data_IF_499892412439
#
_entry.id   IF_499892412439
#
_cell.length_a   1.000
_cell.length_b   1.000
_cell.length_c   1.000
_cell.angle_alpha   90.00
_cell.angle_beta   90.00
_cell.angle_gamma   90.00
#
_symmetry.space_group_name_H-M   'P 1'
#
loop_
_entity.id
_entity.type
_entity.pdbx_description
1 polymer ?
#
# COMPACT_ATOMS: atom_id res chain seq x y z
N UNK A 1 -1.52 11.34 27.72
CA UNK A 1 -2.61 11.56 28.99
C UNK A 1 -3.17 10.19 29.80
N UNK A 2 -2.60 10.04 31.16
CA UNK A 2 -2.89 8.83 31.72
C UNK A 2 -4.62 8.19 32.07
N UNK A 3 -3.94 7.09 31.70
CA UNK A 3 -5.56 6.52 31.90
C UNK A 3 -6.19 6.88 33.66
N UNK A 4 -7.11 7.83 33.53
CA UNK A 4 -7.52 8.42 35.02
C UNK A 4 -7.89 7.42 36.20
N UNK A 5 -7.56 6.11 35.93
CA UNK A 5 -8.34 5.23 37.04
C UNK A 5 -7.60 4.85 37.10
N UNK A 6 -6.95 4.57 38.50
CA UNK A 6 -5.59 3.47 39.23
C UNK A 6 -6.61 2.17 39.48
N UNK A 7 -5.81 1.23 39.23
CA UNK A 7 -6.01 -0.01 39.16
C UNK A 7 -5.71 -1.24 40.04
N UNK A 8 -4.71 -0.25 41.47
CA UNK A 8 -4.02 -1.05 42.30
C UNK A 8 -3.00 -0.76 42.85
N UNK A 9 -2.22 -1.08 43.77
CA UNK A 9 -1.14 -0.87 44.20
C UNK A 9 -0.22 -1.35 44.41
N UNK A 10 1.19 -0.94 45.01
CA UNK A 10 2.39 -2.11 45.08
C UNK A 10 2.47 -1.99 46.64
N UNK A 11 2.90 -3.63 47.47
CA UNK A 11 2.61 -3.72 48.61
C UNK A 11 4.41 -4.11 48.99
N UNK A 12 5.07 -4.57 48.03
CA UNK A 12 6.10 -4.62 48.38
C UNK A 12 7.30 -5.11 46.90
N UNK A 13 8.18 -4.54 46.26
CA UNK A 13 8.96 -4.19 45.70
C UNK A 13 10.44 -4.70 45.66
N UNK A 14 10.77 -5.25 44.00
CA UNK A 14 12.89 -5.18 43.99
C UNK A 14 12.44 -4.33 43.16
N UNK A 15 14.17 -4.32 42.25
CA UNK A 15 14.32 -3.46 41.20
C UNK A 15 13.76 -4.31 40.17
N UNK A 16 12.99 -5.26 39.64
CA UNK A 16 12.64 -6.23 38.85
C UNK A 16 11.05 -6.76 39.01
N UNK A 17 10.69 -6.67 39.76
CA UNK A 17 9.30 -7.07 39.98
C UNK A 17 8.28 -6.58 41.29
N UNK A 18 7.01 -6.49 41.63
CA UNK A 18 6.13 -5.88 42.59
C UNK A 18 5.22 -6.93 42.86
N UNK A 19 4.89 -7.30 44.32
CA UNK A 19 3.68 -7.37 44.87
C UNK A 19 2.36 -6.35 44.74
N UNK A 20 1.86 -7.11 44.39
CA UNK A 20 0.36 -5.67 44.29
C UNK A 20 -0.81 -6.06 44.86
N UNK A 21 -1.63 -5.24 45.18
CA UNK A 21 -3.00 -5.49 45.23
C UNK A 21 -3.70 -4.78 44.17
N UNK A 22 -4.67 -5.63 43.86
CA UNK A 22 -5.48 -4.96 42.35
C UNK A 22 -7.09 -4.56 42.43
N UNK A 23 -7.26 -4.18 41.62
CA UNK A 23 -9.45 -3.72 41.63
C UNK A 23 -9.48 -5.28 41.10
N UNK A 24 -11.04 -5.40 40.90
CA UNK A 24 -11.44 -6.62 40.36
C UNK A 24 -11.30 -6.26 38.83
N UNK A 25 -10.84 -5.46 38.12
CA UNK A 25 -10.79 -5.38 36.38
C UNK A 25 -9.42 -5.82 36.01
N UNK A 26 -8.30 -5.86 36.74
CA UNK A 26 -7.56 -6.59 36.53
C UNK A 26 -7.22 -7.76 36.23
N UNK A 27 -6.53 -8.68 35.09
CA UNK A 27 -6.41 -10.02 34.85
C UNK A 27 -4.83 -10.24 34.47
N UNK A 28 -4.34 -11.50 34.73
CA UNK A 28 -3.15 -11.96 34.49
C UNK A 28 -2.79 -11.59 33.08
N UNK A 29 -1.62 -10.83 32.62
CA UNK A 29 -1.22 -10.59 31.26
C UNK A 29 -1.39 -9.22 31.08
N UNK A 30 -2.08 -8.66 31.76
CA UNK A 30 -2.56 -6.85 31.72
C UNK A 30 -1.35 -6.35 31.66
N UNK A 31 -1.13 -5.56 31.04
CA UNK A 31 0.25 -4.67 30.93
C UNK A 31 -0.41 -3.52 31.88
N UNK A 32 0.37 -2.95 32.77
CA UNK A 32 0.14 -1.97 33.79
C UNK A 32 1.30 -0.94 33.69
N UNK A 33 1.59 0.19 34.47
CA UNK A 33 2.53 1.13 34.45
C UNK A 33 2.60 2.02 35.76
N UNK A 34 3.59 2.10 36.84
CA UNK A 34 3.45 2.49 37.15
C UNK A 34 4.72 4.17 37.53
N UNK A 35 4.59 5.39 38.37
CA UNK A 35 5.20 6.31 38.15
C UNK A 35 6.01 5.75 38.94
N UNK A 36 7.78 6.13 39.08
CA UNK A 36 9.13 6.36 39.67
C UNK A 36 9.89 7.82 39.05
N UNK A 37 10.14 8.87 40.18
CA UNK A 37 11.05 9.64 40.11
C UNK A 37 11.03 10.61 38.71
N UNK A 38 9.40 10.22 38.50
CA UNK A 38 8.60 11.11 37.44
C UNK A 38 9.01 10.62 35.91
N UNK A 39 9.42 9.11 35.98
CA UNK A 39 9.37 8.29 34.73
C UNK A 39 8.22 6.90 34.81
N UNK A 40 8.05 6.54 33.91
CA UNK A 40 6.57 5.67 34.00
C UNK A 40 7.58 4.54 33.54
N UNK A 41 7.28 3.49 34.12
CA UNK A 41 7.67 2.15 34.42
C UNK A 41 6.61 0.92 33.91
N UNK A 42 6.79 0.72 32.99
CA UNK A 42 6.18 -0.35 32.50
C UNK A 42 6.26 -2.02 32.83
N UNK A 43 4.85 -2.63 33.59
CA UNK A 43 5.06 -3.78 33.76
C UNK A 43 3.80 -4.54 33.15
N UNK A 44 4.04 -5.98 33.66
CA UNK A 44 2.72 -7.30 33.15
C UNK A 44 2.62 -7.84 34.16
N UNK A 45 1.36 -8.13 34.77
CA UNK A 45 0.77 -8.91 35.74
C UNK A 45 1.35 -10.47 35.21
N UNK A 46 1.79 -11.26 36.16
CA UNK A 46 2.50 -12.55 36.15
C UNK A 46 1.89 -13.17 36.62
N UNK A 47 1.46 -13.24 37.52
CA UNK A 47 -0.11 -14.23 38.18
C UNK A 47 -0.99 -13.58 39.19
N UNK A 48 -1.76 -13.75 39.55
CA UNK A 48 -3.10 -13.30 41.13
C UNK A 48 -3.44 -14.55 41.31
N UNK A 49 -4.10 -13.76 42.72
CA UNK A 49 -4.75 -14.94 43.90
C UNK A 49 -5.76 -14.20 44.30
N UNK A 50 -7.00 -14.55 44.67
CA UNK A 50 -7.82 -14.08 45.84
C UNK A 50 -7.62 -14.43 46.91
N UNK A 51 -7.26 -13.34 47.73
CA UNK A 51 -7.13 -13.84 49.31
C UNK A 51 -8.20 -13.28 49.93
N UNK A 52 -8.96 -13.72 51.04
CA UNK A 52 -10.13 -13.91 51.33
C UNK A 52 -10.67 -13.04 52.62
N UNK A 53 -9.11 -12.45 52.83
CA UNK A 53 -9.49 -11.03 53.76
C UNK A 53 -8.48 -9.67 53.27
N UNK A 54 -7.74 -9.89 51.96
CA UNK A 54 -6.94 -9.40 51.61
C UNK A 54 -7.40 -8.82 50.06
N UNK A 55 -8.72 -9.34 49.37
CA UNK A 55 -8.91 -8.68 48.24
C UNK A 55 -8.26 -9.97 47.01
N UNK A 56 -7.73 -8.69 45.36
CA UNK A 56 -6.79 -9.24 44.84
C UNK A 56 -5.70 -8.99 45.01
N UNK A 57 -4.79 -10.28 44.83
CA UNK A 57 -3.28 -10.23 45.38
C UNK A 57 -2.61 -10.69 43.93
N UNK A 58 -1.36 -10.10 43.05
CA UNK A 58 -0.52 -11.12 42.80
C UNK A 58 0.91 -10.31 42.58
N UNK A 59 1.63 -10.74 41.40
CA UNK A 59 2.82 -10.18 40.57
C UNK A 59 2.61 -9.74 39.49
N UNK A 60 3.90 -8.68 39.48
CA UNK A 60 3.77 -7.76 38.29
C UNK A 60 5.21 -8.17 38.12
N UNK A 61 6.13 -8.31 36.63
CA UNK A 61 7.23 -7.96 36.29
C UNK A 61 7.20 -7.03 35.45
N UNK A 62 8.44 -6.35 36.01
CA UNK A 62 9.09 -4.75 35.76
C UNK A 62 9.40 -5.26 33.91
N UNK A 63 9.12 -4.16 32.64
CA UNK A 63 9.38 -4.38 31.26
C UNK A 63 11.40 -3.28 31.45
N UNK A 64 10.88 -2.78 32.60
CA UNK A 64 12.42 -1.49 32.07
C UNK A 64 12.96 -1.59 33.74
N UNK A 65 13.86 -1.34 34.02
CA UNK A 65 14.53 -1.53 35.33
C UNK A 65 14.03 0.26 36.11
N UNK A 66 13.64 0.34 36.97
CA UNK A 66 13.30 1.78 37.43
C UNK A 66 14.31 2.26 38.15
N UNK A 67 14.58 3.31 38.41
CA UNK A 67 16.02 3.95 38.99
C UNK A 67 15.98 3.70 40.35
N UNK A 68 14.97 3.31 40.80
CA UNK A 68 15.02 2.97 42.08
C UNK A 68 13.98 1.37 42.44
N UNK A 69 13.62 0.87 43.39
CA UNK A 69 12.38 0.22 43.75
C UNK A 69 11.04 1.13 43.78
N UNK A 70 9.60 0.64 43.47
CA UNK A 70 8.66 1.56 43.62
C UNK A 70 8.43 1.32 45.25
N UNK A 71 7.80 2.47 45.67
CA UNK A 71 7.71 2.04 47.15
C UNK A 71 6.47 1.98 47.53
N UNK A 72 5.93 1.11 48.29
CA UNK A 72 4.73 0.05 49.22
C UNK A 72 4.03 2.10 48.69
N UNK A 73 2.16 1.42 49.00
CA UNK A 73 1.59 2.09 47.87
C UNK A 73 1.69 2.73 46.86
N UNK A 74 2.93 2.35 45.83
CA UNK A 74 2.81 3.29 44.75
C UNK A 74 1.51 2.76 43.75
N UNK A 75 0.97 3.68 43.85
CA UNK A 75 0.07 3.80 42.29
C UNK A 75 0.03 3.16 41.45
N UNK A 76 -0.72 1.71 40.59
CA UNK A 76 -0.61 1.42 39.38
C UNK A 76 -1.58 1.85 38.05
N UNK A 77 -1.33 2.04 37.61
CA UNK A 77 -2.22 2.57 36.52
C UNK A 77 -2.23 1.28 35.20
N UNK A 78 -3.87 1.79 34.32
CA UNK A 78 -3.74 0.67 33.29
C UNK A 78 -2.51 1.18 31.91
N UNK A 79 -1.58 0.35 31.50
CA UNK A 79 -0.73 0.98 30.49
C UNK A 79 -1.53 0.16 29.42
N UNK A 80 -1.89 1.59 28.45
CA UNK A 80 -3.04 1.88 27.34
C UNK A 80 -1.37 2.29 26.34
N UNK A 81 -0.67 1.60 25.33
CA UNK A 81 0.26 1.87 24.92
C UNK A 81 -0.80 3.31 23.77
N UNK A 82 -0.68 4.92 24.12
CA UNK A 82 -0.95 5.67 23.13
C UNK A 82 -0.41 5.10 22.18
N UNK A 83 -0.80 4.22 21.01
CA UNK A 83 -0.36 4.89 19.43
C UNK A 83 -0.96 5.83 18.91
N UNK A 84 0.24 6.89 18.39
CA UNK A 84 -0.55 7.96 17.12
C UNK A 84 -0.86 7.31 16.12
N UNK A 85 -2.93 7.40 16.10
CA UNK A 85 -3.15 7.37 14.98
C UNK A 85 -2.52 7.96 13.34
N UNK A 86 -1.64 9.16 13.94
CA UNK A 86 -1.04 9.93 12.77
C UNK A 86 -0.33 10.12 11.74
N UNK A 87 -0.55 9.06 10.93
CA UNK A 87 0.20 8.81 9.46
C UNK A 87 1.05 9.76 8.73
N UNK A 88 2.17 9.60 8.41
CA UNK A 88 2.87 10.66 7.82
C UNK A 88 3.08 10.33 6.54
N UNK A 89 2.59 10.98 5.34
CA UNK A 89 2.41 10.79 4.17
C UNK A 89 3.38 11.19 2.88
N UNK A 90 3.74 12.65 3.38
CA UNK A 90 4.82 13.66 2.05
C UNK A 90 4.30 14.46 2.70
N UNK A 91 4.22 16.04 1.20
CA UNK A 91 4.00 17.01 1.10
C UNK A 91 3.44 17.76 0.25
N UNK A 92 2.34 19.02 0.50
CA UNK A 92 1.66 19.74 -0.21
C UNK A 92 1.71 20.64 -1.42
N UNK A 93 1.37 20.92 -1.96
CA UNK A 93 1.94 22.01 -3.06
C UNK A 93 3.07 23.14 -2.86
N UNK A 94 2.66 23.54 -1.36
CA UNK A 94 3.04 24.53 -0.63
C UNK A 94 4.68 23.96 0.20
N UNK A 95 4.84 22.86 0.23
CA UNK A 95 5.73 22.28 1.13
C UNK A 95 5.59 21.66 2.29
N UNK A 96 3.91 21.89 2.93
CA UNK A 96 4.06 21.46 4.55
C UNK A 96 3.36 20.38 4.25
N UNK A 97 4.27 19.74 6.00
CA UNK A 97 3.76 18.47 5.97
C UNK A 97 2.26 17.56 5.60
N UNK A 98 2.21 16.93 5.01
CA UNK A 98 0.73 16.23 4.42
C UNK A 98 0.35 15.14 5.65
N UNK A 99 0.06 14.88 6.51
CA UNK A 99 -0.61 13.72 7.97
C UNK A 99 -2.09 13.62 7.75
N UNK A 100 -2.36 12.38 8.35
CA UNK A 100 -3.81 11.54 8.05
C UNK A 100 -3.78 11.04 9.33
N UNK A 101 -5.06 11.11 9.91
CA UNK A 101 -5.15 9.87 10.69
C UNK A 101 -5.45 8.53 9.92
N UNK A 102 -5.38 7.42 11.04
CA UNK A 102 -5.42 6.06 10.27
C UNK A 102 -6.74 5.57 10.41
N UNK A 103 -7.50 6.22 11.30
CA UNK A 103 -9.07 5.92 10.78
C UNK A 103 -9.85 5.53 9.84
N UNK A 104 -9.59 6.64 8.90
CA UNK A 104 -10.48 6.58 7.59
C UNK A 104 -10.06 5.23 6.73
N UNK A 105 -8.45 4.77 6.96
CA UNK A 105 -8.06 3.24 6.29
C UNK A 105 -9.14 2.08 7.11
N UNK A 106 -9.50 2.17 8.21
CA UNK A 106 -10.23 1.00 8.71
C UNK A 106 -11.83 1.09 8.07
N UNK A 107 -11.82 2.77 7.27
CA UNK A 107 -13.41 2.56 6.57
C UNK A 107 -13.21 2.52 5.03
N UNK A 108 -12.57 1.49 5.00
CA UNK A 108 -11.68 1.10 3.26
C UNK A 108 -11.36 2.22 2.68
N UNK A 109 -10.24 1.39 1.48
CA UNK A 109 -9.51 2.33 0.73
C UNK A 109 -9.33 2.23 -0.53
N UNK A 110 -9.59 3.07 -1.50
CA UNK A 110 -8.89 2.72 -3.12
C UNK A 110 -7.57 3.45 -3.32
N UNK A 111 -6.45 2.67 -3.77
CA UNK A 111 -5.33 3.16 -3.97
C UNK A 111 -5.27 3.20 -5.72
N UNK A 112 -5.50 4.06 -6.60
CA UNK A 112 -5.84 3.99 -7.88
C UNK A 112 -4.88 4.87 -9.01
N UNK A 113 -4.58 4.31 -10.55
CA UNK A 113 -3.86 5.14 -10.88
C UNK A 113 -2.67 3.75 -11.91
N UNK A 114 -2.26 4.64 -12.90
CA UNK A 114 -1.49 4.09 -13.47
C UNK A 114 -0.15 3.42 -13.14
N UNK A 115 0.37 2.46 -13.67
CA UNK A 115 1.66 1.77 -13.87
C UNK A 115 2.73 2.86 -13.48
N UNK A 116 3.27 2.46 -12.68
CA UNK A 116 5.01 3.36 -12.06
C UNK A 116 4.28 4.75 -11.69
N UNK A 117 3.36 5.40 -11.11
CA UNK A 117 2.77 6.64 -10.85
C UNK A 117 3.22 6.70 -9.12
N UNK A 118 3.06 5.44 -8.33
CA UNK A 118 3.58 5.73 -7.11
C UNK A 118 2.56 5.19 -6.04
N UNK A 119 1.09 4.24 -6.83
CA UNK A 119 0.64 3.07 -6.06
C UNK A 119 0.96 2.20 -5.25
N UNK A 120 2.08 1.47 -5.21
CA UNK A 120 2.89 0.51 -4.66
C UNK A 120 3.55 1.31 -3.64
N UNK A 121 4.35 2.74 -4.10
CA UNK A 121 5.52 3.09 -3.58
C UNK A 121 4.31 3.81 -2.00
N UNK A 122 3.00 4.33 -2.26
CA UNK A 122 2.56 4.70 -0.93
C UNK A 122 1.68 3.15 -0.23
N UNK A 123 1.52 1.84 -0.37
CA UNK A 123 1.43 1.19 0.15
C UNK A 123 2.30 0.89 1.12
N UNK A 124 3.94 0.56 -0.02
CA UNK A 124 4.91 0.61 1.41
C UNK A 124 4.74 1.83 2.36
N UNK A 125 4.58 2.83 1.61
CA UNK A 125 4.45 3.83 2.86
C UNK A 125 3.83 3.49 3.80
N UNK A 126 2.51 3.02 3.52
CA UNK A 126 1.53 3.20 4.77
C UNK A 126 1.70 1.90 5.74
N UNK A 127 2.61 1.03 4.99
CA UNK A 127 3.08 -0.43 5.90
C UNK A 127 4.41 0.10 6.77
N UNK A 128 5.18 1.39 6.06
CA UNK A 128 6.15 1.69 7.09
C UNK A 128 5.69 2.83 8.10
N UNK A 129 4.51 3.21 8.14
CA UNK A 129 3.92 4.61 8.99
C UNK A 129 2.85 3.52 10.16
N UNK A 130 2.30 2.37 9.74
CA UNK A 130 1.90 1.23 10.32
C UNK A 130 3.00 0.25 11.39
N UNK A 131 3.95 -0.23 10.80
CA UNK A 131 4.86 -0.82 11.55
C UNK A 131 5.78 -0.05 12.82
N UNK A 132 5.93 1.43 12.37
CA UNK A 132 6.69 2.68 13.38
C UNK A 132 5.64 2.51 14.23
N UNK A 133 4.27 2.59 14.12
CA UNK A 133 3.31 2.62 15.03
C UNK A 133 2.87 1.58 15.50
N UNK A 134 2.80 0.14 15.75
CA UNK A 134 2.36 -0.79 16.14
C UNK A 134 1.23 -1.22 15.73
N UNK A 135 0.37 -0.45 14.43
CA UNK A 135 -0.66 -1.02 13.77
C UNK A 135 -0.24 -2.23 12.83
N UNK A 136 -1.16 -3.59 13.18
CA UNK A 136 -0.71 -4.93 12.82
C UNK A 136 -1.60 -4.26 11.39
N UNK A 137 -0.87 -5.13 10.44
CA UNK A 137 -1.41 -5.49 8.65
C UNK A 137 -1.16 -6.55 8.16
N UNK A 138 -1.69 -6.54 7.14
CA UNK A 138 -1.13 -8.14 5.89
C UNK A 138 -1.05 -7.02 4.59
N UNK A 139 0.00 -7.41 4.14
CA UNK A 139 -0.19 -7.03 2.27
C UNK A 139 -0.01 -8.78 2.23
N UNK A 140 -0.96 -8.72 0.32
CA UNK A 140 -0.99 -9.42 -0.16
C UNK A 140 0.03 -8.94 -1.13
N UNK A 141 1.32 -8.87 -1.54
CA UNK A 141 2.19 -8.66 -2.68
C UNK A 141 2.16 -9.56 -3.54
N UNK A 142 1.77 -8.56 -4.98
CA UNK A 142 1.55 -9.81 -6.23
C UNK A 142 3.31 -9.54 -7.13
N UNK A 143 3.64 -8.13 -6.69
CA UNK A 143 5.17 -8.13 -7.23
C UNK A 143 6.60 -8.20 -6.69
N UNK A 144 6.38 -8.27 -4.91
CA UNK A 144 7.29 -8.53 -4.46
C UNK A 144 7.99 -7.30 -4.44
N UNK A 145 7.58 -6.09 -4.16
CA UNK A 145 8.18 -4.94 -3.88
C UNK A 145 8.30 -4.32 -2.75
N UNK A 146 7.98 -5.26 -1.42
CA UNK A 146 8.14 -5.19 -0.11
C UNK A 146 9.14 -5.79 0.52
N UNK A 147 9.61 -7.36 -0.04
CA UNK A 147 10.63 -7.56 0.47
C UNK A 147 11.83 -7.26 1.42
N UNK A 148 12.54 -6.00 1.11
CA UNK A 148 13.13 -5.10 1.60
C UNK A 148 12.44 -4.56 3.12
N UNK A 149 11.94 -4.47 3.57
CA UNK A 149 11.03 -4.01 4.89
C UNK A 149 11.64 -4.64 6.51
N UNK A 150 11.42 -6.15 6.26
CA UNK A 150 12.62 -6.98 7.15
C UNK A 150 13.43 -6.19 7.46
N UNK A 151 14.64 -5.64 6.53
CA UNK A 151 15.87 -4.95 7.03
C UNK A 151 15.50 -3.44 7.25
N UNK A 152 14.73 -3.20 7.75
CA UNK A 152 14.55 -1.74 8.60
C UNK A 152 13.78 -1.68 9.26
N UNK A 153 12.60 -2.82 9.66
CA UNK A 153 11.04 -2.99 10.58
C UNK A 153 11.48 -4.13 11.14
N UNK A 154 12.07 -4.55 12.19
CA UNK A 154 11.89 -6.02 12.75
C UNK A 154 10.66 -6.47 12.94
N UNK A 155 9.59 -5.87 13.10
CA UNK A 155 8.15 -6.28 13.24
C UNK A 155 7.08 -6.15 11.97
N UNK A 156 8.24 -6.66 10.78
CA UNK A 156 7.92 -7.08 9.78
C UNK A 156 8.23 -8.66 9.18
N UNK A 157 7.86 -8.95 8.65
CA UNK A 157 7.47 -10.83 8.21
C UNK A 157 7.23 -10.42 6.89
N UNK A 158 8.01 -11.35 6.21
CA UNK A 158 7.88 -11.53 4.70
C UNK A 158 7.87 -12.97 4.43
N UNK A 159 6.38 -13.53 4.08
CA UNK A 159 6.68 -15.26 4.04
C UNK A 159 5.44 -15.75 2.45
N UNK A 160 6.36 -16.63 1.98
CA UNK A 160 5.01 -17.25 0.98
C UNK A 160 4.04 -17.92 0.78
N UNK A 161 3.75 -18.48 2.58
CA UNK A 161 2.48 -19.00 2.94
C UNK A 161 2.42 -18.71 4.60
N UNK A 162 1.32 -18.95 5.01
CA UNK A 162 1.15 -18.82 6.24
C UNK A 162 -0.45 -19.63 6.83
N UNK A 163 -0.28 -19.95 7.84
CA UNK A 163 -1.69 -20.51 8.64
C UNK A 163 -2.23 -19.47 9.27
N UNK A 164 -3.39 -19.47 9.21
CA UNK A 164 -4.33 -18.85 10.29
C UNK A 164 -3.85 -18.43 11.63
N UNK A 165 -3.46 -19.73 12.62
CA UNK A 165 -3.00 -19.66 13.54
C UNK A 165 -1.32 -18.90 13.99
N UNK A 166 -0.78 -18.99 12.93
CA UNK A 166 0.36 -18.13 13.01
C UNK A 166 0.15 -16.90 12.31
N UNK A 167 -0.40 -16.78 11.49
CA UNK A 167 -1.29 -15.22 10.92
C UNK A 167 -1.61 -14.13 12.35
N UNK A 168 -2.26 -14.85 13.05
CA UNK A 168 -3.48 -14.20 14.45
C UNK A 168 -2.24 -13.62 14.84
N UNK A 169 -0.71 -15.29 15.59
CA UNK A 169 -0.16 -15.00 16.52
C UNK A 169 0.97 -13.92 16.19
N UNK A 170 1.20 -13.80 14.70
CA UNK A 170 1.63 -12.41 13.95
C UNK A 170 1.25 -10.87 14.53
N UNK A 171 -0.29 -11.28 13.94
CA UNK A 171 -0.74 -9.76 14.17
C UNK A 171 -1.01 -9.13 15.75
N UNK A 172 -1.38 -10.13 16.68
CA UNK A 172 -1.19 -9.92 18.12
C UNK A 172 -0.08 -9.46 18.79
N UNK A 173 1.37 -9.87 17.91
CA UNK A 173 2.56 -9.00 18.34
C UNK A 173 2.40 -7.47 17.27
N UNK A 174 1.72 -7.24 17.02
CA UNK A 174 1.62 -5.92 16.07
C UNK A 174 3.04 -6.02 14.96
N UNK A 175 2.86 -7.03 14.60
CA UNK A 175 3.49 -7.47 13.00
C UNK A 175 2.87 -6.96 11.70
N UNK A 176 3.70 -6.53 10.73
CA UNK A 176 2.87 -6.01 9.50
C UNK A 176 3.75 -7.80 8.83
N UNK A 177 2.70 -8.06 8.51
CA UNK A 177 2.82 -9.68 7.22
C UNK A 177 2.94 -9.57 6.51
N UNK A 178 3.53 -9.59 5.31
CA UNK A 178 3.25 -9.74 3.61
C UNK A 178 3.96 -11.42 3.30
N UNK A 179 2.81 -11.39 2.51
CA UNK A 179 2.47 -12.44 1.92
C UNK A 179 2.99 -11.62 0.23
N UNK A 180 4.30 -12.69 -0.11
CA UNK A 180 4.98 -12.73 -1.20
C UNK A 180 4.48 -13.21 -2.14
N UNK A 181 3.77 -13.14 -3.18
CA UNK A 181 3.27 -14.30 -4.60
C UNK A 181 3.57 -13.90 -5.63
N UNK A 182 4.69 -13.20 -5.72
CA UNK A 182 5.44 -12.55 -6.57
C UNK A 182 6.07 -14.25 -7.46
N UNK A 183 5.87 -14.22 -8.59
CA UNK A 183 6.38 -15.82 -9.76
C UNK A 183 5.04 -16.39 -9.60
N UNK A 184 4.05 -16.27 -9.05
CA UNK A 184 2.99 -17.03 -8.83
C UNK A 184 1.86 -17.01 -10.14
N UNK A 185 1.01 -18.27 -10.28
CA UNK A 185 -0.17 -18.05 -11.02
C UNK A 185 -0.87 -17.53 -10.70
N UNK A 186 -2.19 -16.55 -11.56
CA UNK A 186 -3.39 -16.16 -11.11
C UNK A 186 -4.20 -16.65 -10.29
N UNK A 187 -4.34 -17.97 -10.42
CA UNK A 187 -5.16 -19.12 -9.98
C UNK A 187 -4.71 -19.38 -8.38
N UNK A 188 -3.49 -19.53 -8.36
CA UNK A 188 -2.64 -19.63 -7.23
C UNK A 188 -2.60 -18.36 -6.49
N UNK A 189 -2.55 -17.17 -7.08
CA UNK A 189 -2.53 -16.11 -6.28
C UNK A 189 -4.12 -16.04 -5.29
N UNK A 190 -5.46 -16.08 -6.41
CA UNK A 190 -6.83 -16.11 -5.98
C UNK A 190 -7.13 -17.03 -4.44
N UNK A 191 -6.66 -18.66 -4.85
CA UNK A 191 -6.25 -19.88 -3.96
C UNK A 191 -5.80 -19.45 -2.60
N UNK A 192 -4.25 -18.48 -2.75
CA UNK A 192 -4.10 -18.45 -1.31
C UNK A 192 -4.92 -17.48 -0.47
N UNK A 193 -4.89 -16.30 -1.78
CA UNK A 193 -5.81 -15.35 -0.85
C UNK A 193 -6.93 -15.97 -0.05
N UNK A 194 -7.86 -16.59 -0.57
CA UNK A 194 -8.94 -17.68 0.02
C UNK A 194 -8.39 -18.22 1.18
N UNK A 195 -7.64 -18.91 0.88
CA UNK A 195 -6.84 -19.84 1.85
C UNK A 195 -6.31 -19.24 3.46
N UNK A 196 -6.49 -18.03 2.87
CA UNK A 196 -5.73 -16.49 4.44
C UNK A 196 -6.65 -16.08 4.78
N UNK A 197 -7.57 -15.10 4.09
CA UNK A 197 -8.20 -14.29 4.00
C UNK A 197 -9.49 -14.40 4.65
N UNK A 198 -10.02 -15.49 4.12
CA UNK A 198 -11.29 -16.18 4.44
C UNK A 198 -11.23 -16.86 5.98
N UNK A 199 -10.46 -17.62 6.44
CA UNK A 199 -10.45 -18.28 7.59
C UNK A 199 -10.05 -17.49 8.68
N UNK A 200 -9.21 -16.28 8.52
CA UNK A 200 -8.80 -15.20 9.41
C UNK A 200 -9.87 -13.74 9.08
N UNK A 201 -11.33 -13.82 8.02
CA UNK A 201 -12.58 -13.17 8.39
C UNK A 201 -13.22 -13.22 9.30
N UNK A 202 -13.43 -14.98 9.26
CA UNK A 202 -14.14 -15.54 10.03
C UNK A 202 -13.64 -15.91 11.78
N UNK A 203 -12.49 -15.60 11.70
CA UNK A 203 -11.77 -16.02 12.89
C UNK A 203 -11.93 -14.62 13.56
N UNK A 204 -12.05 -13.88 13.04
CA UNK A 204 -12.09 -12.60 13.37
C UNK A 204 -13.70 -11.78 13.89
N UNK A 205 -14.33 -12.34 12.94
CA UNK A 205 -15.68 -12.00 13.23
C UNK A 205 -16.50 -12.82 14.22
N UNK A 206 -15.71 -14.09 14.83
CA UNK A 206 -16.25 -14.70 15.83
C UNK A 206 -15.27 -14.40 17.20
N UNK A 207 -14.30 -13.83 17.24
CA UNK A 207 -13.58 -13.04 18.43
C UNK A 207 -14.39 -11.73 18.65
N UNK A 208 -15.36 -10.92 17.41
CA UNK A 208 -15.83 -10.00 17.73
C UNK A 208 -17.15 -10.16 18.63
N UNK A 209 -17.98 -11.28 18.04
CA UNK A 209 -19.33 -11.64 18.46
C UNK A 209 -18.99 -12.40 19.62
N UNK A 210 -17.88 -13.29 20.26
CA UNK A 210 -17.96 -13.82 21.63
C UNK A 210 -17.59 -12.75 22.82
N UNK A 211 -17.29 -11.59 21.95
CA UNK A 211 -16.07 -10.64 23.27
C UNK A 211 -17.74 -9.60 23.20
N UNK A 212 -19.05 -9.80 22.73
CA UNK A 212 -20.51 -8.88 22.49
C UNK A 212 -20.21 -7.41 22.11
N UNK A 213 -19.20 -7.93 20.98
CA UNK A 213 -18.61 -6.39 20.40
C UNK A 213 -18.28 -5.33 21.04
N UNK A 214 -17.21 -6.01 22.40
CA UNK A 214 -16.40 -4.84 23.07
C UNK A 214 -15.24 -5.00 22.38
N UNK A 215 -14.53 -4.21 21.45
CA UNK A 215 -13.57 -4.00 20.71
C UNK A 215 -12.37 -3.12 22.02
N UNK A 216 -12.25 -3.30 23.24
CA UNK A 216 -11.40 -3.79 24.46
C UNK A 216 -11.06 -5.01 24.88
N UNK A 217 -11.70 -6.20 24.32
CA UNK A 217 -11.69 -7.73 24.70
C UNK A 217 -11.14 -8.15 23.71
N UNK A 218 -10.80 -8.04 22.16
CA UNK A 218 -10.61 -8.44 21.00
C UNK A 218 -9.20 -9.31 21.39
N UNK A 219 -9.32 -10.48 21.21
CA UNK A 219 -7.87 -11.42 21.23
C UNK A 219 -7.18 -11.03 19.61
N UNK A 220 -7.66 -10.26 18.67
CA UNK A 220 -7.96 -10.47 17.41
C UNK A 220 -7.61 -8.63 17.37
N UNK A 221 -6.54 -8.31 16.93
CA UNK A 221 -6.06 -6.61 17.25
C UNK A 221 -7.38 -6.27 15.79
N UNK A 222 -7.23 -4.63 15.74
CA UNK A 222 -7.92 -4.22 14.61
C UNK A 222 -6.76 -4.67 13.48
N UNK A 223 -7.05 -4.73 12.10
CA UNK A 223 -5.63 -5.28 10.90
C UNK A 223 -6.25 -4.19 9.77
N UNK A 224 -4.80 -3.38 9.29
CA UNK A 224 -5.00 -3.17 8.26
C UNK A 224 -4.60 -4.17 7.11
N UNK A 225 -5.91 -4.88 5.68
CA UNK A 225 -5.34 -5.00 5.05
C UNK A 225 -4.97 -4.60 3.59
N UNK A 226 -3.85 -5.06 3.40
CA UNK A 226 -3.33 -3.98 2.08
C UNK A 226 -3.24 -5.37 0.87
N UNK A 227 -4.06 -5.02 0.04
CA UNK A 227 -4.12 -6.04 -1.51
C UNK A 227 -3.24 -4.99 -2.65
N UNK A 228 -2.43 -5.56 -2.87
CA UNK A 228 -1.59 -5.48 -4.82
C UNK A 228 -2.38 -5.82 -6.03
N UNK A 229 -2.57 -5.35 -6.79
CA UNK A 229 -3.11 -5.21 -7.77
C UNK A 229 -4.57 -6.40 -7.55
N UNK A 230 -5.40 -5.42 -6.64
CA UNK A 230 -6.68 -6.19 -6.05
C UNK A 230 -7.68 -6.58 -7.51
N UNK A 231 -7.60 -6.31 -8.85
CA UNK A 231 -8.30 -6.82 -9.62
C UNK A 231 -7.98 -8.26 -10.04
N UNK A 232 -6.91 -8.57 -9.81
CA UNK A 232 -6.36 -9.94 -9.54
C UNK A 232 -7.02 -10.99 -8.61
N UNK A 233 -7.77 -10.65 -7.92
CA UNK A 233 -8.38 -10.88 -6.42
C UNK A 233 -9.70 -11.13 -6.32
N UNK A 234 -9.81 -9.49 -6.94
CA UNK A 234 -11.23 -9.45 -7.00
C UNK A 234 -11.84 -8.90 -8.13
N UNK A 235 -12.12 -9.61 -9.24
CA UNK A 235 -12.24 -8.96 -10.74
C UNK A 235 -13.70 -8.72 -10.41
N UNK A 236 -14.26 -8.01 -11.80
CA UNK A 236 -15.99 -7.49 -11.79
C UNK A 236 -16.34 -9.40 -12.11
N UNK A 237 -17.47 -9.44 -12.06
CA UNK A 237 -18.19 -10.62 -12.46
C UNK A 237 -18.31 -11.14 -13.72
N UNK A 238 -17.75 -12.26 -14.11
CA UNK A 238 -17.56 -12.73 -15.59
C UNK A 238 -16.46 -12.46 -15.98
N UNK A 239 -15.73 -11.41 -15.70
CA UNK A 239 -14.20 -11.51 -16.14
C UNK A 239 -13.58 -12.58 -15.92
N UNK A 240 -13.48 -13.57 -15.29
CA UNK A 240 -12.85 -14.75 -14.62
C UNK A 240 -13.28 -16.08 -14.03
N UNK A 241 -12.75 -16.99 -14.10
CA UNK A 241 -13.23 -18.49 -13.55
C UNK A 241 -14.00 -18.36 -12.57
N UNK A 242 -14.27 -19.21 -11.96
CA UNK A 242 -14.58 -19.54 -10.58
C UNK A 242 -14.09 -19.38 -9.38
N UNK A 243 -12.40 -19.71 -9.35
CA UNK A 243 -11.53 -19.21 -8.30
C UNK A 243 -11.29 -18.18 -8.15
N UNK A 244 -11.23 -17.43 -9.07
CA UNK A 244 -11.46 -15.77 -9.15
C UNK A 244 -12.73 -14.93 -8.12
N UNK A 245 -14.30 -15.65 -7.96
CA UNK A 245 -14.81 -14.91 -7.78
C UNK A 245 -15.12 -15.87 -6.23
N UNK A 246 -14.51 -16.61 -5.78
CA UNK A 246 -14.21 -16.80 -4.15
C UNK A 246 -13.62 -16.01 -4.02
N UNK A 247 -12.36 -15.77 -4.44
CA UNK A 247 -11.61 -14.40 -4.22
C UNK A 247 -11.90 -13.31 -3.63
N UNK A 248 -13.12 -12.94 -4.80
CA UNK A 248 -13.92 -11.73 -5.13
C UNK A 248 -14.86 -11.54 -4.00
N UNK A 249 -15.68 -12.62 -3.69
CA UNK A 249 -16.21 -13.02 -2.01
C UNK A 249 -15.77 -12.54 -1.06
N UNK A 250 -14.74 -13.01 -0.76
CA UNK A 250 -13.60 -12.85 0.55
C UNK A 250 -13.26 -11.63 0.60
N UNK A 251 -12.89 -10.49 -0.23
CA UNK A 251 -12.86 -9.63 -0.38
C UNK A 251 -14.43 -8.56 -0.05
N UNK A 252 -15.04 -8.90 -0.70
CA UNK A 252 -16.57 -8.18 -0.59
C UNK A 252 -16.62 -8.26 0.39
N UNK A 253 -17.13 -9.41 1.44
CA UNK A 253 -17.48 -9.35 2.54
C UNK A 253 -16.71 -8.68 3.46
N UNK A 254 -15.25 -8.64 3.63
CA UNK A 254 -14.58 -7.77 4.16
C UNK A 254 -14.48 -6.06 3.47
N UNK A 255 -14.95 -5.93 2.80
CA UNK A 255 -15.87 -4.26 2.47
C UNK A 255 -16.54 -3.89 2.98
N UNK A 256 -17.60 -4.78 2.95
CA UNK A 256 -19.01 -5.01 3.36
C UNK A 256 -19.01 -4.18 5.27
N UNK A 257 -18.49 -5.52 5.72
CA UNK A 257 -18.55 -5.44 7.46
C UNK A 257 -17.61 -5.28 8.30
N UNK A 258 -16.27 -5.80 7.23
CA UNK A 258 -14.86 -5.95 7.84
C UNK A 258 -14.86 -4.16 8.82
N UNK A 259 -15.23 -2.83 7.86
CA UNK A 259 -15.20 -1.71 9.10
C UNK A 259 -15.48 -2.11 10.60
N UNK A 260 -16.45 -2.57 10.81
CA UNK A 260 -17.45 -2.66 11.83
C UNK A 260 -16.37 -3.50 12.99
N UNK A 261 -15.92 -4.27 12.69
CA UNK A 261 -15.31 -5.37 13.43
C UNK A 261 -13.40 -5.55 13.54
N UNK A 262 -13.48 -3.84 12.82
CA UNK A 262 -11.66 -3.49 12.80
C UNK A 262 -10.84 -3.83 11.86
N UNK A 263 -11.73 -4.48 10.91
CA UNK A 263 -10.57 -4.68 9.75
C UNK A 263 -10.38 -3.63 8.63
N UNK A 264 -9.85 -3.32 8.28
CA UNK A 264 -9.60 -2.13 7.47
C UNK A 264 -9.36 -2.67 5.41
N UNK A 265 -9.64 -2.02 4.90
CA UNK A 265 -8.88 -2.72 3.90
C UNK A 265 -8.32 -1.63 2.77
N UNK A 266 -7.34 -1.63 2.05
CA UNK A 266 -6.72 -1.17 1.06
C UNK A 266 -6.41 -1.81 -0.01
N UNK A 267 -7.28 -1.36 -1.06
CA UNK A 267 -6.97 -2.24 -2.84
C UNK A 267 -6.39 -1.31 -3.21
N UNK A 268 -5.34 -1.55 -3.97
CA UNK A 268 -4.26 -1.58 -5.12
C UNK A 268 -4.55 -1.77 -6.78
N UNK A 269 -4.96 -1.10 -7.82
CA UNK A 269 -5.09 -1.35 -9.04
C UNK A 269 -4.99 0.01 -10.11
N UNK A 270 -4.29 -0.75 -11.25
CA UNK A 270 -3.92 0.08 -12.28
C UNK A 270 -5.45 -0.13 -13.09
N UNK A 271 -6.38 -0.90 -12.86
CA UNK A 271 -7.74 -1.18 -13.43
C UNK A 271 -8.53 -1.23 -12.81
N UNK A 272 -8.65 -0.19 -12.34
CA UNK A 272 -10.54 0.26 -11.57
C UNK A 272 -11.55 -0.34 -12.57
N UNK A 273 -11.79 -0.08 -13.19
CA UNK A 273 -12.86 -0.10 -14.54
C UNK A 273 -13.05 -2.20 -14.61
N UNK A 274 -12.09 -3.03 -13.99
CA UNK A 274 -12.65 -4.50 -13.63
C UNK A 274 -12.36 -4.64 -12.27
N UNK A 275 -11.88 -4.12 -11.44
CA UNK A 275 -12.57 -4.40 -10.56
C UNK A 275 -14.05 -4.57 -9.61
N UNK A 276 -14.02 -5.23 -8.82
CA UNK A 276 -15.48 -5.35 -8.53
C UNK A 276 -16.32 -4.61 -8.12
N UNK A 277 -17.70 -4.09 -8.59
CA UNK A 277 -18.16 -3.06 -8.23
C UNK A 277 -18.44 -3.01 -6.41
N UNK A 278 -19.08 -3.99 -5.84
CA UNK A 278 -19.02 -4.07 -4.48
C UNK A 278 -17.79 -3.48 -3.29
N UNK A 279 -16.97 -3.51 -4.14
CA UNK A 279 -15.19 -3.54 -2.83
C UNK A 279 -15.33 -1.35 -3.87
N UNK A 280 -15.34 -1.24 -5.03
CA UNK A 280 -15.61 0.01 -5.02
C UNK A 280 -16.30 1.02 -4.37
N UNK A 281 -17.17 0.75 -4.04
CA UNK A 281 -19.01 1.09 -3.68
C UNK A 281 -18.42 1.07 -2.12
N UNK A 282 -18.01 0.35 -1.29
CA UNK A 282 -17.96 0.42 -0.37
C UNK A 282 -16.18 1.19 0.71
N UNK A 283 -15.68 1.15 -0.12
CA UNK A 283 -14.49 2.20 -0.04
C UNK A 283 -14.25 3.48 0.17
N UNK A 284 -14.74 4.31 1.22
CA UNK A 284 -14.94 5.43 1.39
C UNK A 284 -14.41 6.68 1.50
N UNK A 285 -12.59 6.14 1.16
CA UNK A 285 -11.75 7.10 0.83
C UNK A 285 -10.99 6.44 -0.50
N UNK A 286 -10.16 7.37 -0.81
CA UNK A 286 -9.39 7.06 -2.40
C UNK A 286 -8.27 8.04 -2.40
N UNK A 287 -7.00 7.28 -2.63
CA UNK A 287 -5.70 7.82 -2.92
C UNK A 287 -5.94 7.55 -4.64
N UNK A 288 -6.06 8.47 -5.32
CA UNK A 288 -5.85 8.63 -7.11
C UNK A 288 -4.87 9.37 -7.69
N UNK A 289 -3.63 8.70 -7.88
CA UNK A 289 -2.63 9.12 -9.16
C UNK A 289 -3.71 9.30 -10.16
N UNK A 290 -2.42 9.79 -11.18
CA UNK A 290 -2.36 9.86 -12.76
C UNK A 290 -3.32 8.86 -13.31
N UNK A 291 -4.16 8.75 -13.92
CA UNK A 291 -4.90 8.31 -14.47
C UNK A 291 -5.28 8.67 -16.23
N UNK A 292 -5.08 8.26 -17.35
CA UNK A 292 -5.48 8.51 -18.58
C UNK A 292 -6.47 7.88 -19.25
N UNK A 293 -6.53 6.55 -19.40
CA UNK A 293 -7.27 5.15 -19.93
C UNK A 293 -9.17 5.53 -20.11
N UNK A 294 -9.07 5.35 -20.77
CA UNK A 294 -10.74 5.79 -21.33
C UNK A 294 -11.87 5.61 -20.29
N UNK A 295 -11.19 4.08 -20.44
CA UNK A 295 -12.34 2.64 -19.48
C UNK A 295 -12.18 3.13 -17.82
N UNK A 296 -11.06 3.53 -17.51
CA UNK A 296 -10.91 3.97 -15.99
C UNK A 296 -11.71 5.11 -15.48
N UNK A 297 -11.38 5.98 -16.81
CA UNK A 297 -12.27 7.53 -16.68
C UNK A 297 -13.70 7.59 -16.58
N UNK A 298 -14.30 6.46 -16.99
CA UNK A 298 -15.63 6.48 -17.86
C UNK A 298 -16.01 6.04 -15.92
N UNK A 299 -15.55 4.95 -14.94
CA UNK A 299 -15.62 4.33 -14.02
C UNK A 299 -15.33 5.28 -12.94
N UNK A 300 -14.38 6.39 -12.92
CA UNK A 300 -14.13 7.18 -12.15
C UNK A 300 -15.40 8.31 -12.12
N UNK A 301 -16.20 8.43 -13.25
CA UNK A 301 -17.36 9.45 -13.26
C UNK A 301 -18.10 9.46 -12.84
N UNK A 302 -18.59 7.77 -12.46
CA UNK A 302 -19.83 6.89 -11.81
C UNK A 302 -19.21 7.05 -10.34
N UNK A 303 -18.38 7.16 -10.07
CA UNK A 303 -18.10 7.17 -8.74
C UNK A 303 -18.12 8.78 -7.70
N UNK A 304 -18.83 9.11 -6.84
CA UNK A 304 -18.99 10.10 -6.35
C UNK A 304 -17.93 11.15 -5.94
N UNK A 305 -16.77 10.52 -5.84
CA UNK A 305 -15.50 11.15 -5.23
C UNK A 305 -15.32 12.12 -6.46
N UNK A 306 -15.52 11.57 -7.39
CA UNK A 306 -14.74 12.43 -9.42
C UNK A 306 -15.94 13.32 -9.74
N UNK A 307 -15.74 14.74 -9.45
CA UNK A 307 -16.16 15.88 -10.66
C UNK A 307 -15.49 16.20 -12.20
N UNK A 308 -15.60 16.18 -12.70
CA UNK A 308 -14.64 16.90 -14.00
C UNK A 308 -13.58 17.48 -14.37
N UNK A 309 -13.45 18.60 -13.03
CA UNK A 309 -12.51 19.22 -12.47
C UNK A 309 -11.40 18.13 -12.09
N UNK A 310 -11.83 17.46 -11.17
CA UNK A 310 -10.92 16.32 -10.67
C UNK A 310 -10.14 15.71 -11.16
N UNK A 311 -11.01 15.17 -12.28
CA UNK A 311 -10.65 14.05 -13.49
C UNK A 311 -9.58 14.79 -14.63
N UNK A 312 -9.56 16.22 -14.78
CA UNK A 312 -8.95 16.92 -15.43
C UNK A 312 -7.55 16.82 -14.56
N UNK A 313 -7.59 17.54 -13.59
CA UNK A 313 -6.74 17.60 -12.45
C UNK A 313 -5.52 16.29 -12.54
N UNK A 314 -6.44 15.14 -11.77
CA UNK A 314 -5.17 13.85 -12.04
C UNK A 314 -4.31 13.46 -13.78
N UNK A 315 -4.87 14.27 -14.34
CA UNK A 315 -4.38 14.01 -15.75
C UNK A 315 -3.03 14.88 -15.72
N UNK A 316 -3.12 15.71 -14.73
CA UNK A 316 -2.01 16.35 -14.95
C UNK A 316 -0.43 16.01 -13.99
N UNK A 317 -1.09 14.66 -12.96
CA UNK A 317 0.01 14.38 -12.24
C UNK A 317 1.35 14.27 -12.46
N UNK A 318 2.43 14.33 -12.07
CA UNK A 318 3.68 13.23 -11.98
C UNK A 318 3.85 12.63 -11.42
N UNK A 319 5.03 11.75 -11.58
CA UNK A 319 5.09 10.70 -10.34
C UNK A 319 5.26 10.89 -9.01
N UNK A 320 4.69 10.18 -7.72
CA UNK A 320 4.51 10.54 -6.64
C UNK A 320 3.32 11.61 -6.50
N UNK A 321 3.21 11.85 -7.26
CA UNK A 321 1.87 13.04 -7.00
C UNK A 321 0.38 12.56 -7.37
N UNK A 322 -0.49 12.22 -5.67
CA UNK A 322 -1.73 11.91 -6.01
C UNK A 322 -2.50 12.93 -5.25
N UNK A 323 -4.16 12.38 -5.49
CA UNK A 323 -5.20 13.69 -4.64
C UNK A 323 -5.82 12.26 -3.43
N UNK A 324 -5.88 12.78 -2.45
CA UNK A 324 -6.65 12.48 -1.23
C UNK A 324 -8.01 12.60 -1.51
N UNK A 325 -8.98 11.58 -1.57
CA UNK A 325 -10.56 12.31 -1.41
C UNK A 325 -11.36 11.14 -0.80
N UNK A 326 -12.71 11.43 0.03
CA UNK A 326 -13.36 10.84 0.51
C UNK A 326 -12.68 11.22 2.62
N UNK A 327 -13.25 10.32 3.01
CA UNK A 327 -12.47 10.52 4.79
C UNK A 327 -11.61 10.47 5.02
N UNK A 328 -10.42 10.03 4.20
CA UNK A 328 -8.88 10.53 4.58
C UNK A 328 -8.58 12.10 4.03
N UNK A 329 -9.65 12.92 3.39
CA UNK A 329 -9.12 14.22 3.20
C UNK A 329 -9.25 14.94 1.64
N UNK A 330 -8.81 15.51 1.75
CA UNK A 330 -9.54 16.66 0.28
C UNK A 330 -8.44 17.37 -0.44
N UNK A 331 -6.97 17.11 -0.16
CA UNK A 331 -6.28 16.95 -0.98
C UNK A 331 -5.24 16.73 -1.96
N UNK A 332 -4.45 17.56 -2.68
CA UNK A 332 -3.30 16.96 -3.05
C UNK A 332 -1.98 16.47 -2.51
N UNK A 333 -0.92 15.52 -2.87
CA UNK A 333 -0.02 15.45 -1.89
C UNK A 333 1.05 15.18 -3.14
N UNK A 334 2.33 15.49 -2.95
CA UNK A 334 3.42 14.22 -3.04
C UNK A 334 4.19 13.38 -1.88
N UNK A 335 3.61 11.89 -2.33
CA UNK A 335 4.49 11.22 -1.03
C UNK A 335 5.70 11.24 -1.08
N UNK A 336 5.76 11.55 0.20
CA UNK A 336 7.45 11.55 0.77
C UNK A 336 8.49 10.36 0.18
N UNK A 337 9.50 10.38 0.08
CA UNK A 337 10.28 9.67 -0.52
C UNK A 337 10.69 8.27 0.67
N UNK A 338 10.89 7.33 0.05
CA UNK A 338 10.72 6.05 1.13
C UNK A 338 11.79 5.31 0.51
N UNK A 339 12.60 4.72 1.10
CA UNK A 339 13.45 4.03 0.41
C UNK A 339 13.19 2.58 0.02
N UNK A 340 13.13 2.51 -1.42
CA UNK A 340 13.05 1.26 -2.36
C UNK A 340 14.05 0.87 -2.70
N UNK A 341 14.50 -0.26 -2.71
CA UNK A 341 15.83 -1.06 -3.94
C UNK A 341 14.71 -1.44 -4.64
N UNK A 342 13.75 -0.43 -5.18
CA UNK A 342 13.87 -0.98 -7.06
C UNK A 342 14.96 -1.68 -7.98
N UNK A 343 14.65 -2.94 -7.99
CA UNK A 343 15.07 -3.00 -9.09
C UNK A 343 15.89 -1.20 -9.73
N UNK A 344 16.98 -1.07 -9.51
CA UNK A 344 17.81 0.13 -10.22
C UNK A 344 16.90 0.86 -11.12
N UNK A 345 16.68 2.14 -11.43
CA UNK A 345 15.64 2.31 -12.59
C UNK A 345 16.77 1.52 -13.64
N UNK A 346 16.55 0.69 -14.39
CA UNK A 346 17.41 -0.50 -15.53
C UNK A 346 17.43 0.61 -16.56
N UNK A 347 18.87 1.30 -16.56
CA UNK A 347 19.23 2.38 -17.29
C UNK A 347 19.59 1.25 -18.69
N UNK A 348 18.77 1.20 -19.38
CA UNK A 348 18.54 0.40 -20.55
C UNK A 348 19.90 1.08 -21.65
N UNK A 349 19.97 2.36 -21.12
CA UNK A 349 21.01 2.62 -22.03
C UNK A 349 22.42 2.15 -21.66
N UNK A 350 22.50 2.02 -19.85
CA UNK A 350 24.13 1.55 -19.74
C UNK A 350 23.93 -0.13 -19.82
N UNK A 351 22.39 -0.52 -19.73
CA UNK A 351 22.67 -1.93 -19.97
C UNK A 351 22.55 -2.80 -21.52
N UNK A 352 22.35 -1.69 -22.56
CA UNK A 352 22.51 -1.58 -24.08
C UNK A 352 23.62 -1.51 -24.43
N UNK A 353 24.58 -0.52 -23.47
CA UNK A 353 25.92 -0.10 -23.76
C UNK A 353 25.55 1.40 -24.68
N UNK A 354 24.49 1.53 -24.94
CA UNK A 354 23.94 3.07 -25.72
C UNK A 354 24.86 3.67 -24.81
N UNK A 355 25.68 5.06 -26.02
CA UNK A 355 26.11 6.36 -25.28
C UNK A 355 25.74 7.25 -25.07
N UNK A 356 25.19 7.61 -23.60
CA UNK A 356 24.62 8.67 -23.03
C UNK A 356 25.29 10.11 -23.22
N UNK A 357 26.00 10.47 -23.60
CA UNK A 357 26.52 11.50 -24.43
C UNK A 357 25.68 12.45 -25.31
N UNK A 358 24.35 12.56 -24.84
CA UNK A 358 23.32 13.57 -25.34
C UNK A 358 23.32 14.40 -24.27
N UNK A 359 24.10 14.91 -23.64
CA UNK A 359 23.63 16.04 -22.84
C UNK A 359 22.84 17.23 -23.28
N UNK A 360 21.73 17.18 -22.15
CA UNK A 360 20.75 18.39 -22.57
C UNK A 360 21.32 19.70 -22.91
N UNK A 361 21.37 19.36 -24.30
CA UNK A 361 21.46 21.48 -24.59
C UNK A 361 19.79 21.73 -24.20
N UNK A 362 19.16 22.16 -23.20
CA UNK A 362 18.64 22.96 -23.19
C UNK A 362 18.94 24.50 -23.98
N UNK A 363 18.21 24.73 -25.16
CA UNK A 363 18.49 26.27 -25.57
C UNK A 363 17.99 27.59 -24.34
N UNK A 364 19.13 28.36 -23.82
CA UNK A 364 19.35 28.42 -22.54
C UNK A 364 18.77 30.19 -23.64
N UNK A 365 17.79 30.64 -23.21
CA UNK A 365 17.10 31.75 -23.34
C UNK A 365 18.20 32.47 -22.35
N UNK A 366 19.38 33.07 -22.94
CA UNK A 366 19.66 34.34 -22.02
C UNK A 366 19.49 35.31 -22.25
N UNK A 367 18.78 36.43 -21.66
CA UNK A 367 18.31 37.53 -22.05
C UNK A 367 19.56 38.21 -20.83
N UNK A 368 19.74 39.24 -22.07
CA UNK A 368 20.91 40.80 -21.43
C UNK A 368 19.50 41.66 -21.70
N UNK A 369 20.33 43.05 -21.18
CA UNK A 369 19.18 44.70 -21.24
C UNK A 369 19.63 44.91 -22.07
N UNK A 370 20.26 44.28 -23.15
CA UNK A 370 20.34 45.08 -24.73
C UNK A 370 19.46 43.63 -25.69
N UNK A 371 18.08 43.74 -26.00
CA UNK A 371 17.58 42.79 -27.16
C UNK A 371 18.05 42.00 -27.68
N UNK A 372 16.29 41.05 -28.00
CA UNK A 372 17.38 39.52 -28.16
C UNK A 372 17.74 38.91 -29.62
N UNK A 373 19.00 38.45 -29.90
CA UNK A 373 19.52 38.03 -30.63
C UNK A 373 18.92 36.44 -30.96
N UNK A 374 17.88 36.42 -32.13
CA UNK A 374 17.64 34.82 -32.99
C UNK A 374 18.76 34.45 -33.28
N UNK A 375 19.56 33.42 -33.23
CA UNK A 375 20.79 32.60 -33.70
C UNK A 375 20.30 32.45 -35.20
N UNK A 376 20.69 32.87 -36.40
CA UNK A 376 20.62 33.02 -37.53
C UNK A 376 21.38 31.40 -37.88
N UNK A 377 21.58 30.58 -37.19
CA UNK A 377 22.32 29.57 -37.72
C UNK A 377 21.06 28.06 -37.42
N UNK A 378 19.85 28.26 -36.94
CA UNK A 378 18.73 27.28 -36.87
C UNK A 378 18.50 26.97 -37.74
N UNK A 379 18.21 28.05 -39.48
CA UNK A 379 17.44 27.72 -40.41
C UNK A 379 18.55 27.21 -41.41
N UNK A 380 19.94 27.12 -41.18
CA UNK A 380 20.71 26.20 -41.97
C UNK A 380 21.14 25.03 -41.15
N UNK A 381 20.61 24.62 -40.42
CA UNK A 381 20.73 23.10 -39.57
C UNK A 381 19.69 22.23 -40.29
N UNK A 382 18.05 23.01 -39.96
CA UNK A 382 17.09 22.36 -40.70
C UNK A 382 17.62 21.91 -42.37
N UNK A 383 17.94 23.55 -42.93
CA UNK A 383 18.32 23.20 -44.49
C UNK A 383 19.11 21.73 -44.81
N UNK A 384 20.28 21.51 -43.90
CA UNK A 384 21.23 20.72 -44.25
C UNK A 384 20.56 19.51 -43.53
N UNK A 385 19.54 19.16 -42.92
CA UNK A 385 19.09 17.75 -42.18
C UNK A 385 18.18 17.38 -43.51
N UNK A 386 17.39 18.61 -44.61
CA UNK A 386 16.76 17.95 -45.60
C UNK A 386 17.51 17.77 -46.52
N UNK A 387 18.73 18.32 -46.66
CA UNK A 387 19.23 18.13 -48.08
C UNK A 387 19.83 16.81 -48.01
N UNK A 388 20.57 16.41 -46.72
CA UNK A 388 20.62 14.91 -46.56
C UNK A 388 19.74 13.75 -46.59
N UNK A 389 18.50 13.95 -46.69
CA UNK A 389 17.23 13.33 -47.23
C UNK A 389 16.86 13.09 -48.54
N UNK A 390 17.55 13.52 -49.39
CA UNK A 390 17.31 13.65 -50.89
C UNK A 390 18.37 12.99 -51.76
N UNK A 391 19.60 12.73 -50.55
CA UNK A 391 20.68 12.28 -51.42
C UNK A 391 20.88 10.62 -51.30
N UNK A 392 20.20 9.78 -50.04
CA UNK A 392 20.45 8.72 -49.61
C UNK A 392 19.03 7.88 -50.14
N UNK A 393 18.51 8.46 -51.13
CA UNK A 393 17.48 7.40 -52.13
C UNK A 393 17.46 7.43 -53.45
N UNK A 394 19.09 7.61 -53.63
CA UNK A 394 19.53 7.07 -55.33
C UNK A 394 20.94 6.51 -54.97
N UNK A 395 20.84 5.31 -54.06
CA UNK A 395 21.75 3.91 -54.74
C UNK A 395 21.47 2.96 -53.92
N UNK A 396 21.12 1.47 -54.41
CA UNK A 396 21.77 0.62 -54.18
C UNK A 396 21.11 -0.60 -54.67
N UNK A 397 21.08 -1.23 -55.91
CA UNK A 397 21.00 -2.22 -56.11
C UNK A 397 22.48 -3.15 -56.50
N UNK A 398 22.53 -4.09 -55.87
CA UNK A 398 23.17 -5.44 -56.14
C UNK A 398 22.65 -6.93 -54.88
N UNK A 399 22.62 -7.84 -56.20
CA UNK A 399 21.66 -9.01 -55.73
C UNK A 399 22.85 -9.84 -54.30
N UNK A 400 22.13 -10.42 -53.83
CA UNK A 400 22.41 -11.38 -52.97
C UNK A 400 21.33 -12.38 -52.36
N UNK A 401 21.03 -13.45 -53.03
CA UNK A 401 20.24 -15.07 -52.71
C UNK A 401 20.69 -14.89 -51.25
N UNK A 402 19.16 -14.22 -50.05
CA UNK A 402 19.01 -15.43 -49.07
C UNK A 402 17.36 -14.13 -48.15
N UNK A 403 16.68 -15.07 -48.27
CA UNK A 403 15.35 -14.61 -48.70
C UNK A 403 15.36 -14.25 -46.28
N UNK A 404 14.71 -12.93 -46.14
CA UNK A 404 14.37 -12.52 -44.96
C UNK A 404 13.53 -10.90 -45.72
N UNK A 405 12.21 -10.85 -46.11
CA UNK A 405 11.69 -9.99 -46.12
C UNK A 405 11.40 -8.89 -44.62
N UNK A 406 11.91 -8.03 -44.32
CA UNK A 406 11.41 -7.08 -43.40
C UNK A 406 10.31 -6.12 -44.38
N UNK A 407 9.33 -6.50 -44.01
CA UNK A 407 8.19 -5.30 -44.40
C UNK A 407 8.61 -3.93 -43.54
N UNK A 408 9.20 -2.90 -44.40
CA UNK A 408 9.24 -1.48 -43.60
C UNK A 408 8.06 -0.49 -44.68
N UNK A 409 7.35 0.28 -43.82
CA UNK A 409 6.44 1.15 -44.18
C UNK A 409 5.04 0.51 -43.55
N UNK A 410 4.18 1.27 -43.44
CA UNK A 410 2.38 0.62 -43.08
C UNK A 410 1.88 0.79 -44.79
N UNK A 411 1.22 -0.28 -44.58
CA UNK A 411 0.75 -0.39 -46.29
C UNK A 411 -0.71 0.43 -46.16
N UNK A 412 -0.95 1.28 -47.42
CA UNK A 412 -2.26 1.96 -48.07
C UNK A 412 -3.32 1.17 -47.65
N UNK A 413 -4.37 1.90 -47.15
CA UNK A 413 -5.65 1.30 -47.14
C UNK A 413 -6.31 0.55 -48.36
N UNK A 414 -5.98 0.88 -49.37
CA UNK A 414 -6.06 0.22 -50.86
C UNK A 414 -4.90 -0.65 -51.00
N UNK A 415 -4.15 -0.81 -50.88
CA UNK A 415 -2.69 -2.31 -50.57
C UNK A 415 -3.19 -3.34 -49.76
N UNK A 416 -3.67 -2.84 -48.46
CA UNK A 416 -4.08 -3.81 -47.39
C UNK A 416 -5.59 -4.58 -48.19
N UNK A 417 -6.75 -3.84 -48.67
CA UNK A 417 -7.34 -4.22 -49.00
C UNK A 417 -8.06 -5.15 -50.56
N UNK A 418 -6.72 -5.15 -51.05
CA UNK A 418 -6.15 -5.81 -52.13
C UNK A 418 -5.61 -7.35 -52.02
N UNK A 419 -4.49 -7.29 -50.71
CA UNK A 419 -4.59 -8.47 -50.17
C UNK A 419 -5.45 -9.31 -49.25
N UNK A 420 -5.90 -8.30 -48.51
CA UNK A 420 -7.48 -9.26 -47.88
C UNK A 420 -7.98 -9.88 -49.05
N UNK A 421 -8.33 -9.48 -50.28
CA UNK A 421 -9.18 -10.15 -51.27
C UNK A 421 -8.44 -11.33 -52.21
N UNK A 422 -6.84 -10.64 -52.10
CA UNK A 422 -6.23 -12.60 -52.57
C UNK A 422 -6.29 -13.39 -51.82
N UNK A 423 -6.27 -12.67 -49.94
CA UNK A 423 -6.02 -14.00 -49.29
C UNK A 423 -7.39 -14.60 -48.90
N UNK A 424 -8.45 -13.85 -49.45
CA UNK A 424 -9.94 -14.77 -49.12
C UNK A 424 -9.93 -15.70 -50.11
N UNK A 425 -9.07 -15.45 -51.49
CA UNK A 425 -9.65 -16.39 -52.34
C UNK A 425 -8.56 -17.71 -52.43
N UNK A 426 -7.52 -17.83 -51.50
CA UNK A 426 -7.00 -18.82 -51.03
C UNK A 426 -7.42 -19.55 -50.56
N UNK A 427 -8.70 -19.69 -49.62
CA UNK A 427 -9.29 -20.54 -48.99
C UNK A 427 -9.05 -20.60 -47.32
N UNK A 428 -7.95 -19.67 -46.98
CA UNK A 428 -7.71 -20.17 -45.57
C UNK A 428 -8.61 -19.03 -44.99
N UNK A 429 -9.70 -19.96 -44.19
CA UNK A 429 -10.45 -19.42 -42.85
C UNK A 429 -9.77 -18.76 -42.04
N UNK A 430 -10.58 -17.65 -41.20
CA UNK A 430 -9.97 -16.78 -40.43
C UNK A 430 -9.56 -17.26 -38.97
N UNK A 431 -8.37 -16.49 -39.03
CA UNK A 431 -7.67 -16.76 -37.56
C UNK A 431 -7.18 -15.18 -37.23
#
# INVERSE_FOLDING_TARGET
MISENPVGRVLESTMENARCEFDSTVKEGDALFFIVNKEEIRCRVDFMEVKPSRGLEGWISFRERPSRPPKALTILYRYKELITGIMELGKDFRGNDVKIDVNPLFNHTLNIGMSQRGKTHLMILLAEECSKRGIPAIVIDTQGEFIHMPERFKNVIVVDNITTANLIAHLQQKHIVIINLLGMGNAYKANTAVGILGPFYEAKEKDYADNENNWLLLEIPPTLIMVDEADVFAPKEGVRGKDFQKSAEVLEEIAKRGAKIGLGLVVATQRISRLAIDIRDNCNSVFCFRIIGRSNKMTLRDMHYFNPGVIKKIQSFTKGECIMLGEIGNQTIRTRDIITRRSKNVNFEQILGLDTDIQEQTPGIVMTEAGAIVDQDFDKVLKSARDRRQEEDETLFEDSDDGVVLYSDPLSDEELKKRLKEWEKDGNEKQ
#
